data_IF_314000593436
#
_entry.id   IF_314000593436
#
_cell.length_a   1.000
_cell.length_b   1.000
_cell.length_c   1.000
_cell.angle_alpha   90.00
_cell.angle_beta   90.00
_cell.angle_gamma   90.00
#
_symmetry.space_group_name_H-M   'P 1'
#
loop_
_entity.id
_entity.type
_entity.pdbx_description
1 polymer ?
#
# COMPACT_ATOMS: atom_id res chain seq x y z
N UNK A 1 -12.42 -2.93 -29.95
CA UNK A 1 -11.81 -1.56 -29.27
C UNK A 1 -13.11 -1.54 -28.11
N UNK A 2 -12.44 -1.60 -26.45
CA UNK A 2 -13.21 -1.43 -25.33
C UNK A 2 -12.87 -0.47 -25.08
N UNK A 3 -13.39 0.96 -25.14
CA UNK A 3 -13.36 1.94 -25.07
C UNK A 3 -12.61 2.32 -23.58
N UNK A 4 -11.93 3.16 -23.19
CA UNK A 4 -11.22 3.54 -21.85
C UNK A 4 -12.44 3.85 -20.88
N UNK A 5 -13.57 4.09 -21.08
CA UNK A 5 -14.12 4.63 -20.31
C UNK A 5 -14.98 3.69 -19.30
N UNK A 6 -14.86 2.12 -19.27
CA UNK A 6 -15.07 1.13 -18.14
C UNK A 6 -14.05 0.72 -17.21
N UNK A 7 -13.01 0.44 -17.64
CA UNK A 7 -11.68 0.06 -16.72
C UNK A 7 -11.78 0.57 -15.25
N UNK A 8 -11.13 -0.22 -14.54
CA UNK A 8 -11.83 -0.53 -12.83
C UNK A 8 -10.39 -1.05 -12.41
N UNK A 9 -9.76 -0.63 -11.56
CA UNK A 9 -8.42 -1.05 -11.15
C UNK A 9 -8.85 -2.05 -10.08
N UNK A 10 -7.99 -3.19 -9.63
CA UNK A 10 -8.57 -4.25 -8.81
C UNK A 10 -6.55 -4.97 -8.35
N UNK A 11 -6.25 -4.23 -7.45
CA UNK A 11 -5.16 -5.17 -6.65
C UNK A 11 -5.46 -6.07 -5.67
N UNK A 12 -4.70 -7.18 -6.19
CA UNK A 12 -4.94 -8.37 -5.59
C UNK A 12 -3.95 -9.16 -4.60
N UNK A 13 -4.71 -9.57 -3.24
CA UNK A 13 -3.27 -9.95 -2.84
C UNK A 13 -2.61 -11.12 -3.33
N UNK A 14 -1.39 -11.12 -3.21
CA UNK A 14 -0.38 -12.13 -4.00
C UNK A 14 -0.26 -13.28 -3.26
N UNK A 15 -1.28 -13.53 -2.10
CA UNK A 15 -1.53 -14.55 -1.43
C UNK A 15 -2.38 -15.20 -1.32
N UNK A 16 -3.70 -14.90 -1.82
CA UNK A 16 -4.61 -15.36 -1.92
C UNK A 16 -4.79 -17.14 -2.45
N UNK A 17 -5.77 -17.70 -1.88
CA UNK A 17 -6.00 -18.95 -2.23
C UNK A 17 -6.36 -19.00 -3.66
N UNK A 18 -6.10 -19.44 -4.70
CA UNK A 18 -6.99 -19.80 -6.14
C UNK A 18 -8.78 -19.85 -5.84
N UNK A 19 -9.26 -20.11 -4.81
CA UNK A 19 -10.49 -20.61 -4.73
C UNK A 19 -11.65 -18.93 -3.94
N UNK A 20 -10.36 -18.18 -3.14
CA UNK A 20 -10.34 -16.58 -3.08
C UNK A 20 -9.99 -16.02 -4.43
N UNK A 21 -9.12 -15.77 -5.16
CA UNK A 21 -9.60 -15.49 -6.11
C UNK A 21 -10.22 -15.41 -7.65
N UNK A 22 -11.19 -16.55 -7.84
CA UNK A 22 -12.42 -17.27 -8.53
C UNK A 22 -13.40 -15.92 -8.36
N UNK A 23 -13.89 -16.28 -6.50
CA UNK A 23 -14.50 -15.49 -6.16
C UNK A 23 -14.65 -13.92 -6.23
N UNK A 24 -13.44 -13.51 -6.29
CA UNK A 24 -12.82 -11.76 -6.57
C UNK A 24 -13.13 -11.54 -7.92
N UNK A 25 -12.27 -12.51 -9.13
CA UNK A 25 -12.55 -12.09 -10.52
C UNK A 25 -14.00 -12.24 -11.11
N UNK A 26 -14.89 -12.89 -10.57
CA UNK A 26 -16.41 -13.41 -10.98
C UNK A 26 -16.59 -12.04 -10.26
N UNK A 27 -16.95 -11.89 -9.41
CA UNK A 27 -17.63 -10.72 -8.77
C UNK A 27 -17.34 -9.30 -9.35
N UNK A 28 -15.64 -9.00 -9.67
CA UNK A 28 -15.83 -8.01 -9.84
C UNK A 28 -15.52 -7.74 -11.54
N UNK A 29 -16.07 -9.19 -12.03
CA UNK A 29 -16.11 -9.15 -14.11
C UNK A 29 -14.79 -8.95 -14.67
N UNK A 30 -13.72 -9.64 -14.45
CA UNK A 30 -12.50 -9.00 -14.57
C UNK A 30 -12.29 -9.49 -15.96
N UNK A 31 -11.99 -8.87 -16.81
CA UNK A 31 -11.57 -9.12 -18.32
C UNK A 31 -9.97 -9.41 -18.63
N UNK A 32 -9.24 -8.86 -17.78
CA UNK A 32 -7.87 -8.62 -17.49
C UNK A 32 -7.30 -8.85 -16.48
N UNK A 33 -6.46 -9.39 -16.40
CA UNK A 33 -5.16 -9.77 -15.20
C UNK A 33 -3.88 -9.11 -15.99
N UNK A 34 -3.17 -8.48 -14.97
CA UNK A 34 -1.42 -8.26 -14.97
C UNK A 34 -0.72 -8.97 -13.82
N UNK A 35 0.09 -10.22 -14.46
CA UNK A 35 0.68 -10.70 -13.54
C UNK A 35 2.01 -10.53 -13.97
N UNK A 36 3.61 -10.57 -13.17
CA UNK A 36 4.90 -11.22 -13.54
C UNK A 36 4.47 -12.44 -13.67
N UNK A 37 6.26 -12.68 -14.52
CA UNK A 37 6.43 -13.99 -14.90
C UNK A 37 6.28 -15.80 -13.88
N UNK A 38 6.33 -15.25 -12.59
CA UNK A 38 6.50 -15.99 -11.28
C UNK A 38 4.73 -16.28 -11.32
N UNK A 39 3.87 -15.73 -11.42
CA UNK A 39 2.26 -15.96 -11.46
C UNK A 39 1.62 -16.31 -12.44
N UNK A 40 2.12 -15.94 -13.40
CA UNK A 40 1.61 -16.28 -14.81
C UNK A 40 1.14 -17.61 -14.67
N UNK A 41 2.09 -18.65 -14.76
CA UNK A 41 1.65 -20.21 -14.62
C UNK A 41 1.00 -20.58 -14.12
N UNK A 42 1.15 -20.04 -12.60
CA UNK A 42 0.13 -20.11 -11.99
C UNK A 42 -2.08 -19.78 -12.00
N UNK A 43 -1.51 -18.97 -13.04
CA UNK A 43 -3.07 -18.04 -12.85
C UNK A 43 -4.05 -18.35 -14.11
N UNK A 44 -2.72 -19.12 -14.95
CA UNK A 44 -3.29 -19.40 -16.62
C UNK A 44 -4.42 -20.25 -16.23
N UNK A 45 -4.71 -21.45 -15.78
CA UNK A 45 -5.58 -22.12 -16.10
C UNK A 45 -6.98 -21.46 -15.39
N UNK A 46 -6.55 -20.39 -13.87
CA UNK A 46 -7.45 -19.81 -13.60
C UNK A 46 -8.29 -18.87 -14.50
N UNK A 47 -7.54 -18.20 -15.36
CA UNK A 47 -7.79 -16.97 -16.42
C UNK A 47 -8.75 -17.24 -17.40
N UNK A 48 -7.70 -18.69 -18.00
CA UNK A 48 -8.52 -19.22 -18.84
C UNK A 48 -10.08 -20.29 -18.65
N UNK A 49 -9.89 -20.32 -17.41
CA UNK A 49 -11.38 -21.14 -17.07
C UNK A 49 -12.84 -19.67 -17.38
N UNK A 50 -12.34 -18.67 -16.78
CA UNK A 50 -12.85 -17.59 -16.51
C UNK A 50 -12.66 -16.27 -17.58
N UNK A 51 -12.09 -17.22 -19.16
CA UNK A 51 -12.09 -16.12 -20.05
C UNK A 51 -11.27 -14.79 -19.49
N UNK A 52 -10.16 -14.69 -18.88
CA UNK A 52 -9.84 -13.28 -18.64
C UNK A 52 -8.12 -13.41 -19.32
N UNK A 53 -8.06 -12.24 -19.77
CA UNK A 53 -6.72 -12.07 -20.80
C UNK A 53 -5.68 -11.68 -19.64
N UNK A 54 -4.93 -13.16 -19.56
CA UNK A 54 -3.59 -12.80 -18.80
C UNK A 54 -2.68 -11.90 -19.40
N UNK A 55 -2.14 -11.05 -18.71
CA UNK A 55 -0.96 -10.28 -19.50
C UNK A 55 0.23 -10.24 -18.28
N UNK A 56 1.85 -10.27 -19.18
CA UNK A 56 2.86 -9.88 -18.33
C UNK A 56 2.76 -8.61 -17.99
N UNK A 57 3.90 -8.01 -16.69
CA UNK A 57 4.26 -6.93 -16.84
C UNK A 57 4.73 -6.21 -18.04
N UNK A 58 5.49 -6.49 -19.00
CA UNK A 58 6.20 -6.40 -19.68
C UNK A 58 5.31 -5.98 -20.92
N UNK A 59 4.45 -7.00 -21.18
CA UNK A 59 3.07 -6.39 -22.00
C UNK A 59 2.58 -4.86 -22.58
N UNK A 60 2.74 -4.57 -20.82
CA UNK A 60 1.77 -3.31 -20.15
C UNK A 60 2.52 -2.38 -19.93
N UNK A 61 4.01 -2.09 -20.27
CA UNK A 61 5.11 -1.71 -19.72
C UNK A 61 4.67 -0.28 -20.91
N UNK A 62 5.29 0.88 -20.87
CA UNK A 62 5.08 1.77 -21.93
C UNK A 62 6.64 2.61 -21.86
N UNK A 63 7.23 2.52 -22.60
CA UNK A 63 8.75 3.40 -23.10
C UNK A 63 8.33 4.96 -22.75
N UNK A 64 7.13 5.54 -23.57
CA UNK A 64 7.29 7.21 -23.74
C UNK A 64 6.05 7.29 -22.93
N UNK A 65 5.80 8.76 -22.01
CA UNK A 65 4.54 8.91 -21.75
C UNK A 65 3.58 9.29 -22.61
N UNK A 66 2.82 8.66 -22.79
CA UNK A 66 1.42 9.09 -23.29
C UNK A 66 0.31 10.29 -23.21
N UNK A 67 -0.35 10.71 -23.94
CA UNK A 67 -1.61 11.43 -23.30
C UNK A 67 -2.44 10.38 -22.52
N UNK A 68 -3.02 10.73 -21.36
CA UNK A 68 -3.95 9.83 -20.74
C UNK A 68 -5.70 10.56 -21.30
N UNK A 69 -6.10 9.49 -21.23
CA UNK A 69 -7.75 9.90 -21.36
C UNK A 69 -8.51 10.54 -20.93
N UNK A 70 -9.37 11.66 -21.27
CA UNK A 70 -10.43 12.36 -20.41
C UNK A 70 -11.03 11.22 -19.35
N UNK A 71 -11.31 11.36 -18.04
CA UNK A 71 -11.83 10.62 -17.24
C UNK A 71 -12.86 11.33 -16.36
N UNK A 72 -14.66 10.78 -16.54
CA UNK A 72 -15.39 11.69 -16.01
C UNK A 72 -14.94 11.25 -14.09
N UNK A 73 -15.58 12.23 -13.37
CA UNK A 73 -14.72 12.04 -12.04
C UNK A 73 -15.73 11.02 -11.16
N UNK A 74 -16.87 10.57 -11.36
CA UNK A 74 -17.88 9.97 -11.56
C UNK A 74 -18.11 8.31 -11.50
N UNK A 75 -17.14 8.14 -12.69
CA UNK A 75 -16.31 6.43 -13.16
C UNK A 75 -15.87 6.05 -11.94
N UNK A 76 -16.46 5.27 -12.19
CA UNK A 76 -15.78 3.71 -10.69
C UNK A 76 -13.86 3.90 -11.26
N UNK A 77 -12.93 3.47 -10.15
CA UNK A 77 -11.65 3.65 -10.20
C UNK A 77 -10.77 2.73 -9.68
N UNK A 78 -11.58 1.93 -8.82
CA UNK A 78 -10.70 1.00 -7.75
C UNK A 78 -11.90 0.12 -6.80
N UNK A 79 -11.17 -1.37 -7.35
CA UNK A 79 -12.75 -2.21 -6.09
C UNK A 79 -11.35 -2.02 -4.94
N UNK A 80 -11.99 -2.68 -3.63
CA UNK A 80 -10.88 -3.04 -2.65
C UNK A 80 -11.76 -4.04 -2.03
N UNK A 81 -11.48 -5.28 -2.01
CA UNK A 81 -12.24 -6.43 -1.04
C UNK A 81 -11.89 -6.02 0.46
N UNK A 82 -12.72 -6.52 1.54
CA UNK A 82 -12.50 -6.34 2.58
C UNK A 82 -13.10 -7.29 3.10
N UNK A 83 -12.80 -8.14 4.82
CA UNK A 83 -13.58 -9.37 4.96
C UNK A 83 -14.90 -8.75 5.57
N UNK A 84 -15.61 -9.23 5.40
CA UNK A 84 -16.92 -8.78 5.68
C UNK A 84 -17.35 -9.85 6.75
N UNK A 85 -18.64 -9.21 7.24
CA UNK A 85 -19.02 -10.04 8.61
C UNK A 85 -19.88 -11.60 8.19
N UNK A 86 -20.06 -11.53 6.73
CA UNK A 86 -20.42 -12.59 6.24
C UNK A 86 -19.85 -14.03 5.31
N UNK A 87 -18.52 -14.27 5.97
CA UNK A 87 -17.81 -15.00 5.66
C UNK A 87 -17.06 -14.84 4.05
N UNK A 88 -18.01 -14.27 3.12
CA UNK A 88 -17.81 -13.28 1.83
C UNK A 88 -17.33 -12.10 1.97
N UNK A 89 -15.78 -11.88 1.18
CA UNK A 89 -15.40 -10.31 1.17
C UNK A 89 -16.01 -9.66 0.50
N UNK A 90 -16.36 -8.24 0.92
CA UNK A 90 -16.81 -7.67 -0.02
C UNK A 90 -16.43 -6.50 -0.77
N UNK A 91 -16.46 -6.13 -2.30
CA UNK A 91 -16.18 -5.43 -3.23
C UNK A 91 -16.45 -3.91 -2.58
N UNK A 92 -15.65 -2.93 -1.94
CA UNK A 92 -15.87 -1.69 -1.69
C UNK A 92 -15.46 -1.03 -3.17
N UNK A 93 -16.40 -0.63 -3.74
CA UNK A 93 -16.48 0.52 -5.29
C UNK A 93 -16.08 1.52 -5.16
N UNK A 94 -14.84 2.60 -5.52
CA UNK A 94 -14.92 3.76 -5.32
C UNK A 94 -14.31 4.67 -6.71
N UNK A 95 -14.53 5.58 -6.85
CA UNK A 95 -14.28 6.76 -8.01
C UNK A 95 -13.62 7.17 -8.09
N UNK A 96 -13.16 7.92 -9.19
CA UNK A 96 -12.20 9.37 -9.80
C UNK A 96 -12.32 10.12 -8.25
N UNK A 97 -13.41 10.63 -8.21
CA UNK A 97 -13.97 11.56 -7.47
C UNK A 97 -13.57 11.35 -5.68
N UNK A 98 -14.19 9.74 -5.19
CA UNK A 98 -14.29 9.81 -3.59
C UNK A 98 -12.55 9.61 -3.60
N UNK A 99 -11.90 9.05 -4.54
CA UNK A 99 -10.09 8.29 -4.56
C UNK A 99 -9.68 9.94 -4.35
N UNK A 100 -9.85 11.34 -5.27
CA UNK A 100 -9.08 12.42 -5.49
C UNK A 100 -9.46 13.41 -3.45
N UNK A 101 -11.25 13.32 -3.73
CA UNK A 101 -11.63 13.84 -2.58
C UNK A 101 -10.46 13.13 -0.96
N UNK A 102 -10.70 12.17 -1.14
CA UNK A 102 -9.69 11.37 -0.16
C UNK A 102 -7.66 11.38 0.33
N UNK A 103 -7.42 11.34 -0.94
CA UNK A 103 -5.96 12.10 -1.30
C UNK A 103 -5.64 13.52 -0.97
N UNK A 104 -6.75 14.24 -1.41
CA UNK A 104 -6.24 15.86 -0.98
C UNK A 104 -6.84 15.85 0.43
N UNK A 105 -7.81 15.21 1.49
CA UNK A 105 -8.18 15.27 2.39
C UNK A 105 -6.32 14.56 3.36
N UNK A 106 -6.51 14.20 2.82
CA UNK A 106 -4.71 13.15 3.80
C UNK A 106 -3.86 13.90 3.59
N UNK A 107 -3.60 14.84 2.22
CA UNK A 107 -2.25 15.70 1.13
C UNK A 107 -2.69 16.95 2.59
N UNK A 108 -3.57 17.32 2.86
CA UNK A 108 -3.89 18.16 4.15
C UNK A 108 -3.45 18.07 5.72
N UNK A 109 -4.62 16.98 5.87
CA UNK A 109 -4.40 16.30 6.77
C UNK A 109 -2.71 15.94 7.63
N UNK A 110 -2.00 15.70 7.00
CA UNK A 110 -0.72 15.20 6.87
C UNK A 110 0.55 15.67 6.63
N UNK A 111 0.38 16.94 6.25
CA UNK A 111 0.76 17.94 5.29
C UNK A 111 1.91 17.46 4.58
N UNK A 112 1.64 16.36 3.17
CA UNK A 112 2.23 16.16 2.43
C UNK A 112 3.18 16.94 1.40
N UNK A 113 4.57 16.43 0.91
CA UNK A 113 5.20 17.41 0.35
C UNK A 113 5.93 16.82 -0.52
N UNK A 114 6.44 17.40 -1.70
CA UNK A 114 7.64 16.45 -2.51
C UNK A 114 8.82 16.53 -1.89
N UNK A 115 8.85 17.07 -0.76
CA UNK A 115 10.27 16.72 0.30
C UNK A 115 10.26 15.61 1.42
N UNK A 116 9.11 14.77 1.03
CA UNK A 116 8.59 13.43 1.44
C UNK A 116 9.36 12.15 0.75
N UNK A 117 10.10 11.62 1.85
CA UNK A 117 10.72 9.93 1.46
C UNK A 117 10.31 9.45 2.73
N UNK A 118 9.65 7.82 1.87
CA UNK A 118 8.78 7.21 3.08
C UNK A 118 9.27 5.51 2.12
N UNK A 119 9.52 4.82 3.27
CA UNK A 119 9.09 3.49 3.38
C UNK A 119 7.77 2.68 2.59
N UNK A 120 7.28 2.15 1.71
CA UNK A 120 6.26 1.00 1.28
C UNK A 120 6.42 -0.01 1.57
N UNK A 121 6.14 -0.96 2.55
CA UNK A 121 6.02 -2.53 2.46
C UNK A 121 4.63 -2.64 2.56
N UNK A 122 3.90 -2.06 3.40
CA UNK A 122 2.28 -2.27 3.46
C UNK A 122 1.75 -2.75 2.22
N UNK A 123 0.38 -3.71 2.00
CA UNK A 123 0.28 -4.48 0.84
C UNK A 123 -0.74 -3.23 0.07
N UNK A 124 -0.16 -3.09 -1.33
CA UNK A 124 -1.13 -2.49 -2.28
C UNK A 124 -2.79 -2.68 -2.03
N UNK A 125 -2.83 -4.23 -2.17
CA UNK A 125 -4.56 -4.37 -1.90
C UNK A 125 -4.81 -3.97 -0.56
N UNK A 126 -4.87 -2.91 -0.01
CA UNK A 126 -5.03 -2.51 1.23
C UNK A 126 -5.25 -0.88 1.22
N UNK A 127 -6.17 0.00 1.23
CA UNK A 127 -6.40 1.37 1.38
C UNK A 127 -5.03 1.95 1.69
N UNK A 128 -4.57 1.42 2.62
CA UNK A 128 -3.48 2.14 3.62
C UNK A 128 -2.55 2.27 2.55
N UNK A 129 -1.72 0.58 1.95
CA UNK A 129 -0.79 0.92 1.07
C UNK A 129 -0.95 1.72 0.09
N UNK A 130 -2.06 1.86 -0.76
CA UNK A 130 -2.15 2.09 -2.39
C UNK A 130 -3.00 3.58 -2.02
N UNK A 131 -3.84 3.72 -1.54
CA UNK A 131 -3.86 5.48 -1.46
C UNK A 131 -3.10 6.39 -0.14
N UNK A 132 -3.36 5.41 0.98
CA UNK A 132 -2.99 6.60 2.35
C UNK A 132 -0.98 6.93 1.88
N UNK A 133 -0.47 5.44 1.31
CA UNK A 133 0.92 6.27 0.91
C UNK A 133 1.12 6.25 -0.60
N UNK A 134 1.27 5.53 -1.35
CA UNK A 134 1.86 5.51 -2.67
C UNK A 134 0.80 6.64 -3.72
N UNK A 135 -0.59 6.68 -3.44
CA UNK A 135 -1.37 7.54 -3.78
C UNK A 135 -0.92 8.91 -3.85
N UNK A 136 -0.82 9.06 -2.20
CA UNK A 136 -0.66 10.84 -1.64
C UNK A 136 0.76 10.93 -1.97
N UNK A 137 1.64 10.25 -1.73
CA UNK A 137 3.29 9.98 -1.76
C UNK A 137 3.41 10.88 -4.06
N UNK A 138 2.84 10.02 -4.63
CA UNK A 138 3.37 10.45 -5.78
C UNK A 138 1.97 11.63 -6.35
N UNK A 139 0.81 12.23 -5.49
CA UNK A 139 0.46 13.11 -5.55
C UNK A 139 1.09 14.77 -4.97
N UNK A 140 1.98 13.76 -3.98
CA UNK A 140 2.62 15.04 -3.50
C UNK A 140 3.66 15.62 -4.15
N UNK A 141 4.45 14.49 -5.14
CA UNK A 141 5.67 14.72 -6.01
C UNK A 141 6.40 14.06 -4.65
N UNK A 142 6.26 13.41 -3.65
CA UNK A 142 7.39 12.48 -2.73
C UNK A 142 8.20 11.70 -3.22
N UNK A 143 8.98 10.90 -2.45
CA UNK A 143 9.58 9.64 -3.04
C UNK A 143 9.19 8.47 -2.18
N UNK A 144 8.82 7.68 -2.84
CA UNK A 144 8.13 5.96 -2.46
C UNK A 144 9.44 5.15 -2.69
N UNK A 145 9.98 4.42 -1.30
CA UNK A 145 10.45 3.27 -1.72
C UNK A 145 9.80 2.20 -1.26
N UNK A 146 10.13 1.47 -2.64
CA UNK A 146 9.01 0.22 -2.57
C UNK A 146 9.97 -0.94 -1.71
N UNK A 147 9.29 -2.00 -1.06
CA UNK A 147 9.54 -3.43 -0.69
C UNK A 147 8.56 -4.32 -0.59
N UNK A 148 9.07 -5.13 -1.03
CA UNK A 148 8.46 -6.50 -1.46
C UNK A 148 7.57 -7.19 -0.26
N UNK A 149 8.33 -7.17 1.32
CA UNK A 149 7.77 -7.32 2.14
C UNK A 149 8.57 -6.62 3.21
N UNK A 150 7.75 -6.35 4.59
CA UNK A 150 8.46 -5.72 6.10
C UNK A 150 10.00 -6.43 6.06
N UNK A 151 11.08 -5.72 5.53
CA UNK A 151 12.23 -6.07 6.31
C UNK A 151 13.11 -5.41 7.26
N UNK A 152 12.87 -5.87 8.26
CA UNK A 152 12.62 -4.66 9.43
C UNK A 152 14.71 -4.40 9.40
N UNK A 153 15.69 -5.46 9.29
CA UNK A 153 16.90 -4.77 9.68
C UNK A 153 17.51 -3.76 8.18
N UNK A 154 16.60 -4.20 7.02
CA UNK A 154 17.14 -2.93 5.71
C UNK A 154 16.29 -1.76 5.87
N UNK A 155 14.87 -2.06 6.46
CA UNK A 155 14.72 -0.25 6.88
C UNK A 155 15.20 0.62 7.94
N UNK A 156 15.75 -0.67 9.19
CA UNK A 156 16.37 0.58 9.78
C UNK A 156 17.81 0.59 9.64
N UNK A 157 18.25 0.24 8.89
CA UNK A 157 19.44 0.83 8.28
C UNK A 157 19.61 2.47 7.18
N UNK A 158 18.25 2.10 6.39
CA UNK A 158 17.85 3.51 6.29
C UNK A 158 17.22 4.89 7.05
N UNK A 159 16.86 4.23 7.87
CA UNK A 159 16.30 5.10 9.14
C UNK A 159 17.40 5.26 9.62
N UNK A 160 18.49 4.53 10.17
CA UNK A 160 19.80 5.48 10.70
C UNK A 160 20.44 6.13 9.87
N UNK A 161 20.42 5.96 8.19
CA UNK A 161 20.79 7.11 7.06
C UNK A 161 20.14 7.78 6.80
N UNK A 162 19.18 8.67 7.77
CA UNK A 162 18.22 9.37 7.65
C UNK A 162 17.76 9.40 6.30
N UNK A 163 17.70 8.54 5.88
CA UNK A 163 16.54 8.81 4.49
C UNK A 163 15.12 9.17 4.46
N UNK A 164 14.47 8.45 5.44
CA UNK A 164 12.99 8.64 5.56
C UNK A 164 12.82 10.10 6.33
N UNK A 165 11.79 10.84 5.76
CA UNK A 165 11.43 11.67 6.99
C UNK A 165 9.62 11.66 7.47
N UNK A 166 9.19 10.56 6.83
CA UNK A 166 7.61 10.17 6.96
C UNK A 166 7.73 8.47 7.22
N UNK A 167 7.13 7.91 8.36
CA UNK A 167 6.51 6.40 8.62
C UNK A 167 5.00 6.39 8.85
N UNK A 168 4.49 4.87 7.90
CA UNK A 168 3.25 5.42 8.01
C UNK A 168 3.21 3.70 8.15
N UNK A 169 2.83 3.19 9.04
CA UNK A 169 2.54 1.54 9.45
C UNK A 169 1.04 1.50 10.20
N UNK A 170 1.32 0.05 10.16
CA UNK A 170 -0.11 -0.27 11.48
C UNK A 170 0.58 -0.57 12.75
N UNK A 171 -0.67 -1.02 13.84
CA UNK A 171 -0.11 -1.41 15.04
C UNK A 171 0.95 -3.16 15.14
N UNK A 172 0.79 -3.70 14.51
CA UNK A 172 0.94 -5.22 14.20
C UNK A 172 2.46 -4.11 14.08
N UNK A 173 3.17 -3.83 13.13
CA UNK A 173 4.48 -3.21 12.74
C UNK A 173 5.07 -2.65 13.84
N UNK A 174 4.68 -1.97 14.47
CA UNK A 174 5.36 -1.18 15.87
C UNK A 174 5.62 -2.29 17.06
N UNK A 175 4.59 -2.77 16.98
CA UNK A 175 5.44 -4.46 17.98
C UNK A 175 6.30 -5.36 17.33
N UNK A 176 6.27 -5.55 15.77
CA UNK A 176 7.54 -5.70 15.56
C UNK A 176 8.17 -5.22 15.27
N UNK A 177 8.45 -3.66 15.49
CA UNK A 177 10.06 -3.08 15.75
C UNK A 177 10.60 -3.36 17.13
N UNK A 178 9.65 -2.66 18.18
CA UNK A 178 9.71 -2.91 19.41
C UNK A 178 10.65 -4.76 19.64
N UNK A 179 9.88 -5.67 19.42
CA UNK A 179 10.64 -6.88 19.54
C UNK A 179 11.34 -6.99 19.01
N UNK A 180 12.03 -6.56 17.50
CA UNK A 180 13.41 -6.75 17.59
C UNK A 180 14.33 -5.93 17.84
N UNK A 181 13.77 -4.65 18.43
CA UNK A 181 15.23 -4.13 19.72
C UNK A 181 15.20 -4.69 20.58
N UNK A 182 14.61 -5.46 20.93
CA UNK A 182 14.93 -6.96 22.31
C UNK A 182 15.86 -7.39 21.97
N UNK A 183 16.35 -7.77 20.34
CA UNK A 183 17.04 -8.73 19.77
C UNK A 183 18.45 -8.31 19.10
N UNK A 184 18.86 -6.85 19.26
CA UNK A 184 20.31 -6.08 19.21
C UNK A 184 20.61 -5.38 19.92
N UNK A 185 21.60 -5.27 19.93
CA UNK A 185 22.38 -4.12 20.78
C UNK A 185 21.76 -2.53 20.86
N UNK A 186 21.89 -2.50 22.32
CA UNK A 186 21.61 -0.91 22.96
C UNK A 186 22.07 0.13 22.26
N UNK A 187 23.42 0.21 21.80
CA UNK A 187 23.82 0.82 20.92
C UNK A 187 23.04 1.17 19.38
N UNK A 188 22.88 0.11 18.49
CA UNK A 188 21.98 -0.37 17.94
C UNK A 188 20.45 0.82 17.63
N UNK A 189 20.05 0.12 18.59
CA UNK A 189 18.62 0.53 19.12
C UNK A 189 18.44 2.16 19.18
N UNK A 190 19.77 2.58 19.66
CA UNK A 190 20.10 4.19 20.37
C UNK A 190 19.89 4.74 18.70
N UNK A 191 20.26 4.28 18.12
CA UNK A 191 20.81 5.05 16.80
C UNK A 191 19.84 5.23 15.82
N UNK A 192 18.64 3.83 15.96
CA UNK A 192 17.26 4.01 15.00
C UNK A 192 16.26 4.73 15.79
N UNK A 193 16.06 4.81 16.94
CA UNK A 193 15.01 5.66 17.92
C UNK A 193 15.53 6.85 17.39
N UNK A 194 16.88 7.53 17.16
CA UNK A 194 17.16 8.84 16.95
C UNK A 194 17.15 9.16 15.09
N UNK A 195 17.33 8.07 14.40
CA UNK A 195 16.60 8.01 13.10
C UNK A 195 15.10 8.09 13.07
N UNK A 196 14.16 7.88 13.70
CA UNK A 196 12.62 8.38 14.06
C UNK A 196 12.32 9.42 14.55
N UNK A 197 13.24 9.74 15.95
CA UNK A 197 13.11 10.97 16.47
C UNK A 197 12.86 12.37 15.75
N UNK A 198 13.81 12.18 14.24
CA UNK A 198 13.89 13.31 13.28
C UNK A 198 12.70 13.73 12.28
N UNK A 199 12.19 11.93 12.58
CA UNK A 199 11.06 12.44 11.25
C UNK A 199 10.26 13.01 11.85
N UNK A 200 9.26 14.01 10.54
CA UNK A 200 8.68 14.91 10.57
C UNK A 200 6.70 14.14 11.33
N UNK A 201 6.73 12.91 10.32
CA UNK A 201 5.82 11.95 10.73
C UNK A 201 5.39 10.52 10.90
N UNK A 202 5.10 10.48 12.20
CA UNK A 202 4.86 8.48 12.10
C UNK A 202 3.34 8.47 12.69
N UNK A 203 3.01 7.48 11.80
CA UNK A 203 1.17 7.09 11.46
C UNK A 203 1.39 5.37 12.04
N UNK A 204 0.07 5.54 12.64
CA UNK A 204 -0.15 4.21 13.39
C UNK A 204 -1.59 3.94 12.87
N UNK A 205 -2.23 3.52 11.34
CA UNK A 205 -3.42 3.44 10.84
C UNK A 205 -4.04 2.02 10.34
N UNK A 206 -5.37 2.42 9.97
CA UNK A 206 -5.84 1.00 9.84
C UNK A 206 -6.71 0.00 11.07
N UNK A 207 -6.22 -0.15 12.07
CA UNK A 207 -6.58 -0.76 13.32
C UNK A 207 -6.38 -0.23 14.41
N UNK A 208 -7.62 -0.68 15.80
CA UNK A 208 -7.29 -0.41 16.91
C UNK A 208 -6.02 -0.24 17.77
N UNK A 209 -5.21 0.52 17.62
CA UNK A 209 -4.32 0.81 18.19
C UNK A 209 -3.65 1.01 19.76
N UNK A 210 -3.27 -0.10 20.94
CA UNK A 210 -3.36 -0.03 22.66
C UNK A 210 -2.38 1.38 22.72
N UNK A 211 -3.20 2.39 23.69
CA UNK A 211 -2.68 3.41 24.31
C UNK A 211 -1.14 3.20 24.66
N UNK A 212 -0.93 1.59 25.53
CA UNK A 212 0.32 1.66 26.11
C UNK A 212 1.60 1.26 24.59
N UNK A 213 0.89 0.98 23.21
CA UNK A 213 2.34 0.92 22.50
C UNK A 213 2.25 2.09 21.94
N UNK A 214 1.52 3.20 21.92
CA UNK A 214 1.83 4.47 21.58
C UNK A 214 2.86 5.37 22.96
N UNK A 215 2.57 5.00 23.61
CA UNK A 215 3.14 5.44 25.18
C UNK A 215 4.79 4.73 24.86
N UNK A 216 4.74 3.27 25.06
CA UNK A 216 6.64 2.48 24.52
C UNK A 216 6.79 3.30 23.21
N UNK A 217 6.29 3.48 22.53
CA UNK A 217 6.98 4.03 20.92
C UNK A 217 7.59 5.38 21.35
N UNK A 218 6.91 5.99 22.22
CA UNK A 218 7.04 7.46 22.53
C UNK A 218 7.94 7.81 23.21
N UNK A 219 7.77 6.49 24.44
CA UNK A 219 9.82 6.62 25.10
C UNK A 219 10.57 6.11 24.73
N UNK A 220 10.50 5.38 23.77
CA UNK A 220 11.98 4.65 22.99
C UNK A 220 12.35 5.95 21.89
N UNK A 221 11.62 6.27 20.83
CA UNK A 221 11.74 7.41 19.84
C UNK A 221 11.47 8.64 20.20
N UNK A 222 10.89 9.12 21.04
CA UNK A 222 10.73 10.84 21.60
C UNK A 222 9.19 10.77 20.30
N UNK A 223 9.02 10.41 19.23
CA UNK A 223 8.00 10.30 18.37
C UNK A 223 6.20 10.05 18.82
N UNK A 224 5.84 10.84 18.90
CA UNK A 224 4.28 10.39 18.67
C UNK A 224 3.56 9.29 16.85
N UNK A 225 3.88 8.28 17.60
CA UNK A 225 2.54 7.75 16.40
C UNK A 225 0.61 7.97 16.44
N UNK A 226 0.03 8.63 15.30
CA UNK A 226 -0.90 9.07 15.28
C UNK A 226 -2.06 7.84 14.71
#
# INVERSE_FOLDING_TARGET
MFGVQEELHFPLNVASAVSELDHYLTCASVTRMIANAEYQDLLRELCDSLNIQLLSVEDVLAEEAGRLPEIAAERRAMILFTSGTTNKPKGVVSTHKTIRAQITTLIDAWAWTEEDVIPLFLPLHHIHGIINILSCGLWAGATVHLFAKFDIPKICEQIVAGTYNVFMAVPTIYVKLIQYFDTIDPAEIQTICDGFKDMRLNISGSAACPVKLFNQWKDLTGQRAY
#
